data_IF_304312017050
#
_entry.id   IF_304312017050
#
_cell.length_a   1.000
_cell.length_b   1.000
_cell.length_c   1.000
_cell.angle_alpha   90.00
_cell.angle_beta   90.00
_cell.angle_gamma   90.00
#
_symmetry.space_group_name_H-M   'P 1'
#
loop_
_entity.id
_entity.type
_entity.pdbx_description
1 polymer ?
#
# COMPACT_ATOMS: atom_id res chain seq x y z
N UNK A 1 -17.96 28.62 -11.12
CA UNK A 1 -16.77 28.19 -10.15
C UNK A 1 -16.82 26.31 -10.93
N UNK A 2 -15.68 26.10 -11.30
CA UNK A 2 -15.36 24.81 -11.31
C UNK A 2 -14.99 23.82 -10.27
N UNK A 3 -15.53 23.12 -10.01
CA UNK A 3 -15.02 22.16 -8.59
C UNK A 3 -14.05 21.71 -9.11
N UNK A 4 -12.76 21.57 -8.18
CA UNK A 4 -11.53 20.02 -8.50
C UNK A 4 -12.38 19.56 -7.89
N UNK A 5 -12.52 18.43 -8.77
CA UNK A 5 -12.93 17.24 -8.87
C UNK A 5 -11.68 16.56 -8.49
N UNK A 6 -11.15 16.54 -7.05
CA UNK A 6 -9.69 15.60 -7.04
C UNK A 6 -9.91 14.31 -6.68
N UNK A 7 -9.76 13.39 -7.74
CA UNK A 7 -9.58 11.95 -7.27
C UNK A 7 -8.26 12.04 -6.54
N UNK A 8 -8.71 11.66 -5.46
CA UNK A 8 -7.49 11.29 -4.60
C UNK A 8 -7.33 9.47 -4.77
N UNK A 9 -6.46 9.31 -5.10
CA UNK A 9 -6.30 7.57 -5.33
C UNK A 9 -5.47 7.26 -3.66
N UNK A 10 -5.76 6.54 -3.05
CA UNK A 10 -5.29 5.84 -1.66
C UNK A 10 -4.10 4.99 -2.44
N UNK A 11 -3.04 5.64 -1.69
CA UNK A 11 -2.02 4.31 -1.92
C UNK A 11 -0.72 3.86 -1.08
N UNK A 12 -0.14 2.98 -0.89
CA UNK A 12 0.90 2.60 0.31
C UNK A 12 1.93 2.28 -0.38
N UNK A 13 3.55 2.23 -0.02
CA UNK A 13 4.46 1.33 -0.62
C UNK A 13 4.79 0.69 0.45
N UNK A 14 5.16 -0.69 0.16
CA UNK A 14 6.30 -1.61 1.00
C UNK A 14 7.70 -2.01 0.66
N UNK A 15 8.34 -2.07 1.66
CA UNK A 15 9.47 -2.84 1.13
C UNK A 15 10.30 -3.55 1.85
N UNK A 16 10.85 -4.29 2.02
CA UNK A 16 11.74 -5.38 3.23
C UNK A 16 12.68 -4.43 3.92
N UNK A 17 12.88 -4.40 5.49
CA UNK A 17 13.50 -4.04 5.82
C UNK A 17 15.34 -4.11 5.70
N UNK A 18 15.67 -3.44 5.17
CA UNK A 18 17.40 -2.99 4.89
C UNK A 18 18.34 -4.35 5.79
N UNK A 19 18.75 -5.44 5.25
CA UNK A 19 19.89 -6.07 5.36
C UNK A 19 19.28 -7.66 5.14
N UNK A 20 19.43 -8.94 6.20
CA UNK A 20 19.02 -9.88 6.07
C UNK A 20 17.53 -10.39 5.15
N UNK A 21 17.11 -10.90 4.16
CA UNK A 21 16.18 -11.17 3.19
C UNK A 21 15.38 -9.81 2.76
N UNK A 22 16.29 -8.64 2.54
CA UNK A 22 15.50 -7.19 1.83
C UNK A 22 15.44 -8.18 0.33
N UNK A 23 16.01 -8.31 -0.47
CA UNK A 23 15.76 -8.71 -1.70
C UNK A 23 14.51 -10.18 -1.57
N UNK A 24 13.86 -10.37 -0.76
CA UNK A 24 13.19 -11.70 -0.67
C UNK A 24 11.57 -10.90 -1.12
N UNK A 25 11.29 -11.24 -2.16
CA UNK A 25 10.41 -10.44 -2.96
C UNK A 25 9.01 -12.07 -2.28
N UNK A 26 8.87 -12.87 -2.27
CA UNK A 26 7.72 -14.02 -1.64
C UNK A 26 7.61 -13.35 0.21
N UNK A 27 7.98 -13.03 0.65
CA UNK A 27 8.25 -12.43 2.07
C UNK A 27 7.51 -10.88 1.61
N UNK A 28 7.96 -10.17 0.88
CA UNK A 28 7.82 -8.94 0.65
C UNK A 28 6.10 -8.85 0.15
N UNK A 29 5.67 -9.78 -0.71
CA UNK A 29 4.09 -10.11 -0.98
C UNK A 29 3.35 -10.62 0.09
N UNK A 30 4.14 -11.44 0.96
CA UNK A 30 2.93 -11.33 2.03
C UNK A 30 2.88 -10.43 2.97
N UNK A 31 3.46 -9.50 3.40
CA UNK A 31 3.68 -8.50 3.43
C UNK A 31 2.50 -7.20 3.86
N UNK A 32 2.23 -7.03 2.27
CA UNK A 32 1.65 -6.65 1.83
C UNK A 32 -0.29 -7.25 1.70
N UNK A 33 0.03 -8.52 1.20
CA UNK A 33 -1.20 -9.01 1.68
C UNK A 33 -1.45 -9.16 3.55
N UNK A 34 -0.72 -8.86 4.24
CA UNK A 34 -1.33 -8.90 5.34
C UNK A 34 -1.56 -7.22 5.82
N UNK A 35 -1.09 -6.52 4.98
CA UNK A 35 -1.27 -5.18 4.83
C UNK A 35 -3.06 -4.64 4.06
N UNK A 36 -2.93 -5.39 2.75
CA UNK A 36 -4.44 -5.06 2.88
C UNK A 36 -5.61 -6.06 3.80
N UNK A 37 -5.22 -7.33 4.08
CA UNK A 37 -6.09 -7.58 4.87
C UNK A 37 -6.60 -6.82 6.21
N UNK A 38 -5.52 -5.70 6.08
CA UNK A 38 -5.61 -4.82 7.40
C UNK A 38 -6.61 -3.69 7.31
N UNK A 39 -6.61 -3.54 5.81
CA UNK A 39 -7.40 -1.96 5.35
C UNK A 39 -8.91 -2.07 5.35
N UNK A 40 -9.45 -3.28 5.19
CA UNK A 40 -10.69 -4.06 5.20
C UNK A 40 -11.41 -4.27 3.53
N UNK A 41 -12.37 -3.74 3.66
CA UNK A 41 -12.95 -3.34 1.81
C UNK A 41 -12.67 -2.83 1.04
N UNK A 42 -11.82 -2.76 0.34
CA UNK A 42 -11.20 -1.74 -0.99
C UNK A 42 -11.26 -2.30 -1.68
N UNK A 43 -11.41 -1.51 -2.98
CA UNK A 43 -10.91 -2.00 -4.20
C UNK A 43 -9.86 -1.64 -4.58
N UNK A 44 -8.21 -2.55 -5.22
CA UNK A 44 -7.51 -2.03 -5.73
C UNK A 44 -7.62 -1.69 -7.08
N UNK A 45 -6.72 -0.65 -7.28
CA UNK A 45 -6.43 -0.22 -8.91
C UNK A 45 -5.85 0.14 -9.51
N UNK A 46 -4.17 -0.61 -8.98
CA UNK A 46 -3.17 -0.79 -9.35
C UNK A 46 -2.43 -1.54 -8.39
N UNK A 47 -1.08 -2.25 -8.92
CA UNK A 47 -0.09 -2.94 -7.86
C UNK A 47 1.49 -2.62 -8.93
N UNK A 48 2.18 -2.20 -8.54
CA UNK A 48 3.23 -2.10 -8.86
C UNK A 48 4.46 -2.24 -8.06
N UNK A 49 5.59 -3.59 -8.76
CA UNK A 49 6.48 -3.56 -8.05
C UNK A 49 7.75 -3.15 -9.12
N UNK A 50 8.40 -2.43 -8.10
CA UNK A 50 9.76 -1.37 -8.59
C UNK A 50 10.94 -1.86 -7.51
N UNK A 51 12.15 -2.44 -8.21
CA UNK A 51 13.23 -2.66 -7.46
C UNK A 51 14.33 -1.89 -7.80
N UNK A 52 14.58 -1.21 -6.83
CA UNK A 52 16.15 -0.61 -6.81
C UNK A 52 17.19 -1.38 -6.46
N UNK A 53 18.76 -0.75 -6.40
CA UNK A 53 19.95 -1.46 -5.67
C UNK A 53 19.97 -0.33 -4.50
N UNK A 54 20.25 -1.43 -3.26
CA UNK A 54 21.17 -0.51 -2.12
C UNK A 54 22.50 0.25 -2.46
N UNK A 55 23.32 0.63 -1.74
CA UNK A 55 24.19 1.10 -1.41
C UNK A 55 25.70 -0.01 -1.52
N UNK A 56 25.19 -1.36 -1.66
CA UNK A 56 26.30 -2.55 -1.41
C UNK A 56 25.57 -3.03 -3.32
N UNK A 57 24.17 -2.68 -3.96
CA UNK A 57 24.66 -2.97 -5.05
C UNK A 57 23.26 -4.58 -4.89
N UNK A 58 22.81 -4.56 -3.79
CA UNK A 58 22.18 -5.20 -3.65
C UNK A 58 20.46 -5.08 -3.63
N UNK A 59 19.56 -5.94 -4.29
CA UNK A 59 18.46 -5.82 -4.85
C UNK A 59 17.28 -5.85 -3.71
N UNK A 60 16.94 -4.49 -3.60
CA UNK A 60 15.82 -3.46 -2.99
C UNK A 60 14.15 -3.56 -3.17
N UNK A 61 13.55 -4.59 -3.79
CA UNK A 61 12.22 -4.50 -3.96
C UNK A 61 11.17 -3.88 -3.34
N UNK A 62 9.90 -2.98 -3.39
CA UNK A 62 9.02 -2.63 -3.35
C UNK A 62 8.04 -2.43 -4.04
N UNK A 63 6.59 -2.55 -3.28
CA UNK A 63 5.14 -2.83 -3.76
C UNK A 63 4.75 -1.32 -3.56
N UNK A 64 4.02 -0.78 -4.57
CA UNK A 64 3.07 0.47 -4.16
C UNK A 64 2.00 -0.12 -5.08
N UNK A 65 0.97 0.26 -3.78
CA UNK A 65 -0.53 -0.13 -3.98
C UNK A 65 -1.08 0.79 -3.91
N UNK A 66 -2.22 0.99 -5.59
CA UNK A 66 -3.45 2.03 -5.21
C UNK A 66 -4.61 1.65 -5.60
N UNK A 67 -5.35 2.20 -4.22
CA UNK A 67 -6.53 1.65 -4.12
C UNK A 67 -7.83 2.66 -3.64
N UNK A 68 -9.47 2.05 -3.39
CA UNK A 68 -10.06 3.21 -3.30
C UNK A 68 -10.64 2.58 -2.08
N UNK A 69 -11.28 3.00 -0.84
CA UNK A 69 -11.74 2.62 -0.23
C UNK A 69 -13.54 2.17 -0.29
N UNK A 70 -13.78 1.55 -0.05
CA UNK A 70 -15.79 0.69 -0.29
C UNK A 70 -16.37 1.99 0.33
N UNK A 71 -17.02 2.81 -0.31
CA UNK A 71 -17.68 4.05 -0.19
C UNK A 71 -19.25 3.33 0.68
N UNK A 72 -19.55 2.24 1.15
CA UNK A 72 -20.76 1.32 1.53
C UNK A 72 -20.36 1.04 2.82
N UNK A 73 -18.81 0.91 3.08
CA UNK A 73 -18.47 0.50 4.69
C UNK A 73 -17.06 0.85 4.91
N UNK A 74 -17.45 2.55 5.36
CA UNK A 74 -15.78 3.02 5.99
C UNK A 74 -15.62 2.69 6.64
N UNK A 75 -14.10 2.79 6.92
CA UNK A 75 -13.42 2.00 8.21
C UNK A 75 -13.91 2.85 9.25
N UNK A 76 -14.79 2.35 10.01
CA UNK A 76 -15.13 2.62 11.20
C UNK A 76 -14.87 4.03 12.15
N UNK A 77 -15.28 5.30 11.74
CA UNK A 77 -15.29 6.32 12.54
C UNK A 77 -16.22 6.11 13.85
N UNK A 78 -15.48 5.40 14.83
CA UNK A 78 -15.49 5.43 16.21
C UNK A 78 -15.04 7.08 16.69
N UNK A 79 -15.67 7.89 16.23
CA UNK A 79 -15.68 9.41 16.06
C UNK A 79 -16.90 9.56 16.82
N UNK A 80 -16.65 8.96 18.23
CA UNK A 80 -18.13 9.51 19.50
C UNK A 80 -18.71 10.53 19.31
N UNK A 81 -20.19 10.65 19.66
CA UNK A 81 -20.72 11.97 20.52
C UNK A 81 -20.56 13.33 20.17
N UNK A 82 -22.01 13.88 19.75
CA UNK A 82 -22.09 15.63 20.36
C UNK A 82 -23.41 16.03 19.51
#
# INVERSE_FOLDING_TARGET
MAERIGYQTHHFSLANPQGEGQEDVPTLLRRVADTLDGLGAIEIRDLILHTDLDDEGTSWPSVTVYFDYDEENPPGDDMTGG
#
